data_IF_496505861128
#
_entry.id   IF_496505861128
#
_cell.length_a   1.000
_cell.length_b   1.000
_cell.length_c   1.000
_cell.angle_alpha   90.00
_cell.angle_beta   90.00
_cell.angle_gamma   90.00
#
_symmetry.space_group_name_H-M   'P 1'
#
loop_
_entity.id
_entity.type
_entity.pdbx_description
1 polymer ?
#
# COMPACT_ATOMS: atom_id res chain seq x y z
N UNK A 1 8.07 -62.98 -14.48
CA UNK A 1 7.63 -62.24 -13.34
C UNK A 1 8.14 -60.82 -12.97
N UNK A 2 7.55 -60.15 -12.91
CA UNK A 2 7.29 -58.74 -12.33
C UNK A 2 8.37 -57.56 -11.89
N UNK A 3 8.30 -56.75 -12.15
CA UNK A 3 9.02 -54.87 -12.05
C UNK A 3 10.23 -55.02 -11.51
N UNK A 4 10.74 -53.99 -11.76
CA UNK A 4 11.00 -52.49 -11.65
C UNK A 4 11.48 -51.71 -12.72
N UNK A 5 10.61 -50.87 -12.90
CA UNK A 5 10.90 -49.53 -13.43
C UNK A 5 11.30 -48.59 -12.99
N UNK A 6 11.93 -47.30 -13.30
CA UNK A 6 12.08 -46.17 -13.43
C UNK A 6 12.99 -46.03 -11.67
N UNK A 7 13.79 -45.43 -11.61
CA UNK A 7 15.20 -44.78 -10.94
C UNK A 7 16.09 -44.09 -11.42
N UNK A 8 16.92 -43.87 -12.30
CA UNK A 8 18.18 -43.73 -12.67
C UNK A 8 17.78 -42.62 -13.91
N UNK A 9 17.06 -41.86 -13.94
CA UNK A 9 17.55 -40.84 -14.85
C UNK A 9 17.52 -39.40 -14.32
N UNK A 10 17.86 -38.76 -13.18
CA UNK A 10 17.48 -37.80 -12.45
C UNK A 10 18.59 -37.81 -12.14
N UNK A 11 20.17 -38.60 -12.09
CA UNK A 11 21.40 -37.54 -11.66
C UNK A 11 22.24 -37.19 -12.35
N UNK A 12 22.25 -36.45 -13.80
CA UNK A 12 23.50 -36.15 -14.97
C UNK A 12 23.16 -35.09 -15.61
N UNK A 13 22.44 -34.27 -15.48
CA UNK A 13 22.18 -33.01 -15.96
C UNK A 13 21.88 -31.58 -15.41
N UNK A 14 22.28 -31.27 -14.42
CA UNK A 14 22.20 -29.77 -14.07
C UNK A 14 23.60 -29.10 -13.15
N UNK A 15 24.45 -29.83 -13.63
CA UNK A 15 26.11 -29.45 -13.41
C UNK A 15 26.24 -28.13 -14.72
N UNK A 16 25.34 -27.19 -15.29
CA UNK A 16 25.73 -26.16 -15.57
C UNK A 16 25.57 -24.80 -14.16
N UNK A 17 26.36 -24.11 -14.19
CA UNK A 17 26.27 -22.98 -13.15
C UNK A 17 26.07 -21.82 -14.19
N UNK A 18 24.94 -21.21 -14.45
CA UNK A 18 24.54 -20.22 -14.90
C UNK A 18 23.12 -19.78 -14.20
N UNK A 19 23.24 -18.80 -12.54
CA UNK A 19 22.02 -18.56 -12.14
C UNK A 19 22.39 -17.41 -12.00
N UNK A 20 22.31 -15.87 -12.83
CA UNK A 20 22.37 -15.06 -12.46
C UNK A 20 21.98 -14.49 -11.25
N UNK A 21 23.33 -14.18 -10.42
CA UNK A 21 23.04 -13.46 -9.24
C UNK A 21 22.00 -12.18 -9.40
N UNK A 22 21.16 -11.97 -9.87
CA UNK A 22 20.42 -11.01 -10.01
C UNK A 22 19.63 -10.43 -8.59
N UNK A 23 20.45 -9.52 -8.06
CA UNK A 23 20.19 -9.23 -6.57
C UNK A 23 18.91 -9.21 -6.41
N UNK A 24 17.97 -9.94 -5.53
CA UNK A 24 17.11 -9.94 -4.75
C UNK A 24 17.39 -9.12 -3.32
N UNK A 25 17.46 -8.35 -3.28
CA UNK A 25 17.61 -7.05 -2.07
C UNK A 25 16.51 -8.16 -1.32
N UNK A 26 16.95 -8.34 -0.02
CA UNK A 26 16.65 -8.95 0.98
C UNK A 26 15.59 -7.97 1.46
N UNK A 27 13.83 -8.44 1.48
CA UNK A 27 12.54 -7.74 1.78
C UNK A 27 12.95 -7.64 3.05
N UNK A 28 13.25 -6.65 3.65
CA UNK A 28 13.02 -6.45 5.49
C UNK A 28 11.91 -7.09 5.98
N UNK A 29 12.01 -8.02 6.82
CA UNK A 29 11.24 -9.18 7.67
C UNK A 29 9.83 -7.53 7.99
N UNK A 30 8.45 -7.97 7.55
CA UNK A 30 7.62 -6.80 8.44
C UNK A 30 6.64 -7.53 9.34
N UNK A 31 6.64 -5.85 9.97
CA UNK A 31 6.21 -6.19 11.87
C UNK A 31 4.55 -6.61 11.25
N UNK A 32 4.47 -7.98 11.78
CA UNK A 32 2.92 -9.11 12.08
C UNK A 32 2.66 -8.24 13.39
N UNK A 33 1.08 -7.39 12.80
CA UNK A 33 0.86 -6.28 13.98
C UNK A 33 -0.80 -7.90 14.21
N UNK A 34 -0.78 -8.62 13.91
CA UNK A 34 -1.57 -9.77 14.56
C UNK A 34 -0.61 -10.94 15.22
N UNK A 35 0.54 -10.56 15.49
CA UNK A 35 1.47 -11.79 16.29
C UNK A 35 1.53 -11.38 17.76
N UNK A 36 0.80 -12.42 18.48
CA UNK A 36 0.64 -12.09 20.39
C UNK A 36 1.33 -11.08 21.21
N UNK A 37 3.06 -11.11 20.52
CA UNK A 37 3.65 -9.99 21.02
C UNK A 37 4.28 -8.79 20.77
N UNK A 38 3.59 -8.32 19.41
CA UNK A 38 4.18 -7.67 18.85
C UNK A 38 2.91 -6.48 18.92
N UNK A 39 3.72 -4.98 19.57
CA UNK A 39 2.50 -4.11 20.30
C UNK A 39 2.83 -3.23 18.89
N UNK A 40 1.27 -2.87 18.31
CA UNK A 40 1.39 -2.02 17.34
C UNK A 40 0.11 -1.03 17.55
N UNK A 41 0.46 0.27 17.43
CA UNK A 41 -0.25 1.52 17.77
C UNK A 41 -1.50 1.63 16.39
N UNK A 42 -2.79 1.82 17.01
CA UNK A 42 -3.70 2.58 15.73
C UNK A 42 -3.44 3.62 15.17
N UNK A 43 -3.57 3.71 14.01
CA UNK A 43 -3.56 5.07 13.23
C UNK A 43 -4.85 5.18 12.90
N UNK A 44 -5.22 6.76 12.74
CA UNK A 44 -6.04 6.82 12.54
C UNK A 44 -6.36 8.33 11.11
N UNK A 45 -7.30 7.55 10.22
CA UNK A 45 -6.81 8.62 8.94
C UNK A 45 -7.89 9.18 8.85
N UNK A 46 -7.75 10.83 8.49
CA UNK A 46 -8.14 12.11 8.07
C UNK A 46 -8.00 12.27 6.59
N UNK A 47 -9.32 12.26 6.12
CA UNK A 47 -9.31 12.90 4.92
C UNK A 47 -10.26 14.01 4.12
N UNK A 48 -9.87 14.88 3.64
CA UNK A 48 -11.13 15.61 2.98
C UNK A 48 -10.85 15.99 1.91
N UNK A 49 -12.28 15.84 1.21
CA UNK A 49 -12.21 16.12 -0.62
C UNK A 49 -12.21 18.29 -1.03
N UNK A 50 -12.09 18.56 -1.84
CA UNK A 50 -12.00 19.61 -2.45
C UNK A 50 -13.32 19.48 -3.08
N UNK A 51 -13.94 20.76 -3.08
CA UNK A 51 -15.16 21.06 -4.05
C UNK A 51 -14.47 22.55 -5.47
N UNK A 52 -14.49 22.11 -6.48
CA UNK A 52 -13.98 22.96 -7.25
C UNK A 52 -15.01 22.40 -8.60
N UNK A 53 -14.48 23.60 -9.40
CA UNK A 53 -15.23 23.40 -11.16
C UNK A 53 -14.47 22.16 -11.94
N UNK A 54 -15.58 21.84 -12.76
CA UNK A 54 -15.15 20.79 -13.72
C UNK A 54 -13.80 21.13 -14.53
N UNK A 55 -13.45 22.43 -14.70
CA UNK A 55 -11.88 22.94 -15.30
C UNK A 55 -11.14 22.78 -14.39
N UNK A 56 -10.75 22.29 -13.28
CA UNK A 56 -10.52 22.15 -11.85
C UNK A 56 -10.05 20.74 -11.82
N UNK A 57 -8.62 21.04 -11.25
CA UNK A 57 -8.24 19.36 -10.64
C UNK A 57 -8.58 19.05 -9.49
N UNK A 58 -9.49 18.58 -9.24
CA UNK A 58 -9.57 18.05 -7.91
C UNK A 58 -8.67 17.36 -7.00
N UNK A 59 -8.45 17.59 -5.37
CA UNK A 59 -7.54 17.68 -4.66
C UNK A 59 -8.55 16.43 -3.63
N UNK A 60 -7.07 15.66 -2.67
CA UNK A 60 -7.74 15.39 -1.16
C UNK A 60 -6.34 15.32 -0.58
N UNK A 61 -7.19 16.46 0.74
CA UNK A 61 -5.98 16.20 1.55
C UNK A 61 -6.49 15.38 2.42
N UNK A 62 -5.18 14.38 2.34
CA UNK A 62 -5.25 13.55 3.86
C UNK A 62 -3.66 13.64 5.05
N UNK A 63 -4.49 13.40 6.26
CA UNK A 63 -3.52 13.57 7.75
C UNK A 63 -3.67 11.89 8.31
N UNK A 64 -2.77 11.27 8.17
CA UNK A 64 -2.08 10.12 9.42
C UNK A 64 -1.76 10.87 10.36
N UNK A 65 -2.43 10.30 11.76
CA UNK A 65 -2.52 10.25 13.13
C UNK A 65 -2.40 8.74 13.83
N UNK A 66 -1.40 8.81 14.78
CA UNK A 66 -0.77 7.50 15.54
C UNK A 66 -1.29 7.59 16.86
N UNK A 67 -1.79 7.06 17.66
CA UNK A 67 -2.14 6.83 18.92
C UNK A 67 -0.53 7.76 19.85
N UNK A 68 0.69 6.95 19.61
CA UNK A 68 1.57 7.47 20.45
C UNK A 68 2.47 8.22 19.69
N UNK A 69 2.69 9.25 19.63
CA UNK A 69 3.23 10.41 18.78
C UNK A 69 3.96 9.80 17.46
N UNK A 70 3.67 8.83 17.75
CA UNK A 70 5.03 8.11 16.69
C UNK A 70 4.84 8.40 15.30
N UNK A 71 6.28 8.87 14.30
CA UNK A 71 6.54 9.37 13.26
C UNK A 71 5.63 8.22 12.71
N UNK A 72 4.46 8.93 12.11
CA UNK A 72 3.81 7.91 10.75
C UNK A 72 4.47 7.88 9.44
N UNK A 73 4.80 6.91 9.03
CA UNK A 73 5.46 6.26 8.01
C UNK A 73 4.84 5.33 6.78
N UNK A 74 4.38 5.69 5.59
CA UNK A 74 4.04 4.28 4.79
C UNK A 74 3.59 4.77 3.76
N UNK A 75 2.31 4.12 2.81
CA UNK A 75 1.99 4.41 1.56
C UNK A 75 0.36 4.97 1.60
N UNK A 76 -0.08 5.83 0.78
CA UNK A 76 -1.33 6.32 1.18
C UNK A 76 -1.66 5.69 -0.70
N UNK A 77 -3.10 4.94 -0.26
CA UNK A 77 -4.24 5.10 -1.74
C UNK A 77 -5.27 5.31 -1.72
N UNK A 78 -5.20 6.32 -2.47
CA UNK A 78 -6.51 6.94 -3.08
C UNK A 78 -7.20 6.41 -4.23
N UNK A 79 -8.42 5.40 -3.60
CA UNK A 79 -9.33 5.40 -4.59
C UNK A 79 -10.68 6.18 -4.84
N UNK A 80 -10.70 6.37 -6.27
CA UNK A 80 -11.83 6.37 -6.59
C UNK A 80 -12.67 6.38 -8.19
N UNK A 81 -13.38 5.44 -8.26
CA UNK A 81 -13.70 4.92 -9.19
C UNK A 81 -13.04 3.66 -9.30
N UNK A 82 -12.69 3.00 -10.55
CA UNK A 82 -11.82 2.18 -10.43
C UNK A 82 -10.41 2.07 -10.45
N UNK A 83 -9.95 3.82 -10.18
CA UNK A 83 -8.53 3.83 -10.44
C UNK A 83 -8.31 4.32 -8.97
N UNK A 84 -6.62 4.15 -8.38
CA UNK A 84 -6.43 3.72 -7.34
C UNK A 84 -4.55 4.84 -7.53
N UNK A 85 -4.23 5.63 -7.14
CA UNK A 85 -3.61 6.50 -6.78
C UNK A 85 -2.51 6.33 -5.78
N UNK A 86 -1.38 5.79 -5.78
CA UNK A 86 -0.44 5.34 -4.97
C UNK A 86 0.56 6.34 -4.84
N UNK A 87 0.74 6.67 -2.85
CA UNK A 87 2.14 8.09 -2.88
C UNK A 87 2.64 7.20 -1.53
N UNK A 88 3.78 7.64 -1.33
CA UNK A 88 4.30 7.53 -0.02
C UNK A 88 3.81 8.80 0.87
N UNK A 89 3.87 8.24 2.15
CA UNK A 89 3.42 8.79 3.16
C UNK A 89 4.48 9.50 4.70
N UNK A 90 4.95 10.40 4.89
CA UNK A 90 5.98 10.85 5.90
C UNK A 90 5.46 11.61 7.24
N UNK A 91 4.69 11.59 7.69
CA UNK A 91 4.41 12.32 8.78
C UNK A 91 4.18 13.27 8.71
N UNK A 92 3.42 14.07 7.02
CA UNK A 92 3.40 15.25 7.06
C UNK A 92 1.22 15.56 6.23
N UNK A 93 0.82 15.98 6.54
CA UNK A 93 -0.04 16.22 5.51
C UNK A 93 -0.17 16.42 3.80
N UNK A 94 -0.72 15.15 3.04
CA UNK A 94 -0.49 15.35 1.88
C UNK A 94 -1.59 15.73 0.99
N UNK A 95 -1.53 16.41 -0.14
CA UNK A 95 -2.45 16.30 -1.10
C UNK A 95 -2.10 16.13 -1.74
N UNK A 96 -3.19 14.96 -2.66
CA UNK A 96 -3.06 14.35 -3.30
C UNK A 96 -4.25 15.00 -4.79
N UNK A 97 -3.28 15.22 -5.85
CA UNK A 97 -3.96 16.03 -7.20
C UNK A 97 -4.23 14.72 -7.56
N UNK A 98 -5.65 14.98 -7.93
CA UNK A 98 -6.42 13.75 -8.77
C UNK A 98 -6.46 14.65 -10.31
N UNK A 99 -6.46 13.75 -11.35
CA UNK A 99 -7.19 13.73 -12.71
C UNK A 99 -8.62 14.82 -12.89
N UNK A 100 -8.73 15.35 -14.05
CA UNK A 100 -9.75 15.98 -14.03
C UNK A 100 -11.35 14.84 -14.44
N UNK A 101 -12.24 15.69 -13.61
CA UNK A 101 -13.75 14.70 -13.57
C UNK A 101 -14.61 15.72 -14.26
N UNK A 102 -15.30 14.70 -14.77
CA UNK A 102 -16.70 15.27 -14.75
C UNK A 102 -17.68 16.22 -13.77
N UNK A 103 -18.10 17.35 -13.80
CA UNK A 103 -19.19 17.44 -12.63
C UNK A 103 -19.84 16.52 -11.87
N UNK A 104 -19.60 16.24 -10.64
CA UNK A 104 -20.60 15.15 -9.62
C UNK A 104 -19.75 15.36 -8.57
N UNK A 105 -20.74 14.34 -7.67
CA UNK A 105 -19.96 14.23 -6.21
C UNK A 105 -19.55 12.62 -6.38
N UNK A 106 -18.15 12.69 -6.03
CA UNK A 106 -17.36 11.59 -5.75
C UNK A 106 -17.05 11.10 -4.31
N UNK A 107 -17.39 9.79 -3.95
CA UNK A 107 -16.41 8.94 -2.88
C UNK A 107 -15.29 8.78 -2.86
N UNK A 108 -14.35 9.40 -2.31
CA UNK A 108 -13.05 8.82 -2.55
C UNK A 108 -12.52 7.74 -1.04
N UNK A 109 -11.84 6.81 -1.35
CA UNK A 109 -11.21 5.94 0.01
C UNK A 109 -10.54 6.13 -0.47
N UNK A 110 -9.64 6.51 0.85
CA UNK A 110 -8.46 6.82 0.88
C UNK A 110 -7.63 5.59 2.16
N UNK A 111 -6.48 4.92 1.62
CA UNK A 111 -6.22 3.74 2.81
C UNK A 111 -4.55 4.20 3.42
N UNK A 112 -4.21 4.06 4.25
CA UNK A 112 -3.15 4.31 4.78
C UNK A 112 -2.71 2.75 5.06
N UNK A 113 -1.34 2.53 4.44
CA UNK A 113 -0.65 0.91 4.57
C UNK A 113 0.83 1.34 5.51
N UNK A 114 1.11 1.18 6.89
CA UNK A 114 2.17 1.67 7.14
C UNK A 114 3.65 1.33 6.68
N UNK A 115 4.34 1.97 6.95
CA UNK A 115 6.48 0.71 6.63
C UNK A 115 6.26 -0.52 7.18
N UNK A 116 6.73 -1.39 6.66
CA UNK A 116 6.64 -2.35 6.66
C UNK A 116 7.39 -3.21 8.35
N UNK A 117 8.63 -2.11 8.27
CA UNK A 117 9.18 -1.80 9.74
C UNK A 117 8.70 -1.19 10.93
N UNK A 118 7.49 -0.64 10.74
CA UNK A 118 6.34 -0.14 11.59
C UNK A 118 5.40 -0.68 12.77
N UNK A 119 4.99 -0.29 13.86
CA UNK A 119 4.50 -0.78 14.73
C UNK A 119 3.30 0.01 14.89
N UNK A 120 2.52 0.18 13.94
CA UNK A 120 1.76 0.58 13.16
C UNK A 120 0.63 0.00 13.19
N UNK A 121 -0.79 0.16 13.00
CA UNK A 121 -1.76 -0.56 11.97
C UNK A 121 -2.27 0.35 11.09
N UNK A 122 -2.41 -0.58 9.81
CA UNK A 122 -3.38 0.22 8.65
C UNK A 122 -4.71 1.07 8.90
N UNK A 123 -5.32 1.86 8.19
CA UNK A 123 -6.68 2.62 8.85
C UNK A 123 -7.08 3.15 7.52
N UNK A 124 -8.10 3.90 7.13
CA UNK A 124 -8.64 4.59 6.21
C UNK A 124 -9.64 5.16 6.64
N UNK A 125 -10.23 5.62 5.68
CA UNK A 125 -11.51 6.97 5.47
C UNK A 125 -12.32 7.38 4.55
N UNK A 126 -13.14 7.39 4.32
CA UNK A 126 -14.24 7.54 3.02
C UNK A 126 -14.00 9.69 3.03
N UNK A 127 -13.77 9.94 1.84
CA UNK A 127 -13.82 11.49 1.62
C UNK A 127 -14.96 11.93 0.53
N UNK A 128 -15.91 12.74 0.97
CA UNK A 128 -16.78 13.36 -0.50
C UNK A 128 -15.84 14.27 -1.04
N UNK A 129 -16.29 14.33 -2.68
CA UNK A 129 -15.32 15.45 -3.44
C UNK A 129 -16.65 15.95 -4.28
N UNK A 130 -16.53 17.08 -4.82
CA UNK A 130 -17.52 17.78 -5.64
C UNK A 130 -16.87 18.76 -6.56
N UNK A 131 -17.03 18.12 -7.85
CA UNK A 131 -17.11 19.05 -8.76
C UNK A 131 -18.50 19.65 -9.46
N UNK A 132 -18.33 20.97 -9.73
CA UNK A 132 -19.27 21.30 -10.53
C UNK A 132 -19.19 21.87 -11.74
#
# INVERSE_FOLDING_TARGET
>A
MKKFITGLFAALLLTAGFVSLSGQAQAAPSVDCAAKYTICFATKTVAKGSRVTADQHPTVTVTVRAASNAKVKGKLAVKFGDRTIVRSYNDETRVVRLPLMAAGTYKVKVTFTPAATSHLKPSSRSATLVVR
#
